data_IF_731124702576
#
_entry.id   IF_731124702576
#
_cell.length_a   1.000
_cell.length_b   1.000
_cell.length_c   1.000
_cell.angle_alpha   90.00
_cell.angle_beta   90.00
_cell.angle_gamma   90.00
#
_symmetry.space_group_name_H-M   'P 1'
#
loop_
_entity.id
_entity.type
_entity.pdbx_description
1 polymer ?
#
# COMPACT_ATOMS: atom_id res chain seq x y z
N UNK A 1 -25.25 11.84 17.29
CA UNK A 1 -24.78 10.21 17.45
C UNK A 1 -25.02 9.38 15.87
N UNK A 2 -24.12 8.81 15.31
CA UNK A 2 -24.09 8.03 14.19
C UNK A 2 -24.60 6.68 14.79
N UNK A 3 -25.69 6.16 13.64
CA UNK A 3 -26.19 4.71 13.72
C UNK A 3 -24.68 3.11 13.32
N UNK A 4 -25.31 2.27 13.96
CA UNK A 4 -23.86 0.84 12.96
C UNK A 4 -24.30 0.97 11.48
N UNK A 5 -25.93 1.09 11.72
CA UNK A 5 -26.09 1.33 9.72
C UNK A 5 -24.86 2.38 8.70
N UNK A 6 -25.12 3.54 9.73
CA UNK A 6 -24.30 4.98 9.02
C UNK A 6 -23.29 4.44 8.75
N UNK A 7 -22.41 4.18 9.91
CA UNK A 7 -21.25 3.86 10.11
C UNK A 7 -20.87 2.37 8.70
N UNK A 8 -21.48 1.84 9.09
CA UNK A 8 -21.40 0.24 7.94
C UNK A 8 -21.65 1.25 6.40
N UNK A 9 -22.13 1.85 5.94
CA UNK A 9 -22.31 2.89 4.32
C UNK A 9 -21.10 3.28 4.42
N UNK A 10 -20.74 4.01 5.81
CA UNK A 10 -19.96 5.43 5.34
C UNK A 10 -18.29 4.42 4.99
N UNK A 11 -17.86 3.11 5.80
CA UNK A 11 -16.98 2.71 5.53
C UNK A 11 -16.83 1.85 4.08
N UNK A 12 -17.95 1.66 3.40
CA UNK A 12 -18.29 1.18 2.41
C UNK A 12 -17.75 1.75 1.24
N UNK A 13 -18.79 3.32 1.32
CA UNK A 13 -18.02 4.30 0.10
C UNK A 13 -16.17 4.64 0.44
N UNK A 14 -16.00 4.56 1.66
CA UNK A 14 -14.68 4.61 1.66
C UNK A 14 -13.41 3.87 1.35
N UNK A 15 -13.96 2.19 0.85
CA UNK A 15 -13.76 1.16 0.27
C UNK A 15 -13.48 2.04 -1.50
N UNK A 16 -14.20 2.16 -1.71
CA UNK A 16 -14.95 2.46 -3.44
C UNK A 16 -13.83 3.89 -3.83
N UNK A 17 -13.97 4.55 -2.86
CA UNK A 17 -13.19 5.53 -3.26
C UNK A 17 -11.41 5.09 -2.95
N UNK A 18 -10.82 4.53 -2.14
CA UNK A 18 -9.68 3.90 -2.39
C UNK A 18 -9.50 3.37 -3.33
N UNK A 19 -10.82 1.99 -3.99
CA UNK A 19 -10.54 2.05 -4.76
C UNK A 19 -10.13 2.66 -6.17
N UNK A 20 -10.75 3.63 -6.80
CA UNK A 20 -10.75 4.81 -7.37
C UNK A 20 -8.97 5.38 -7.25
N UNK A 21 -8.66 5.66 -5.94
CA UNK A 21 -7.58 6.54 -5.63
C UNK A 21 -6.40 5.39 -6.40
N UNK A 22 -6.70 3.68 -5.71
CA UNK A 22 -5.67 2.98 -6.29
C UNK A 22 -5.48 2.48 -8.07
N UNK A 23 -6.52 3.04 -8.97
CA UNK A 23 -6.70 2.54 -10.23
C UNK A 23 -6.03 3.71 -10.94
N UNK A 24 -6.06 5.19 -10.06
CA UNK A 24 -5.42 6.62 -10.35
C UNK A 24 -3.66 6.22 -10.25
N UNK A 25 -3.61 6.06 -9.24
CA UNK A 25 -2.37 6.20 -8.53
C UNK A 25 -1.11 4.39 -9.18
N UNK A 26 -2.12 3.50 -9.51
CA UNK A 26 -1.50 2.41 -10.38
C UNK A 26 -0.53 2.37 -11.02
N UNK A 27 -0.52 3.43 -11.67
CA UNK A 27 0.71 3.80 -12.95
C UNK A 27 1.75 4.41 -12.02
N UNK A 28 2.08 4.60 -10.99
CA UNK A 28 3.13 5.34 -10.10
C UNK A 28 3.32 3.71 -9.62
N UNK A 29 3.35 2.84 -9.31
CA UNK A 29 3.94 1.76 -8.74
C UNK A 29 4.69 0.42 -9.56
N UNK A 30 4.13 0.05 -10.53
CA UNK A 30 4.49 -0.80 -11.48
C UNK A 30 4.99 -0.18 -13.08
N UNK A 31 5.35 -1.15 -13.72
CA UNK A 31 5.39 -0.97 -15.47
C UNK A 31 4.67 -2.13 -16.15
N UNK A 32 4.08 -1.97 -17.48
CA UNK A 32 3.35 -3.10 -17.91
C UNK A 32 3.95 -4.74 -18.01
N UNK A 33 4.80 -4.83 -17.31
CA UNK A 33 5.54 -6.31 -16.51
C UNK A 33 5.73 -6.35 -15.62
N UNK A 34 6.05 -5.75 -14.81
CA UNK A 34 6.48 -5.47 -13.04
C UNK A 34 5.53 -4.92 -12.61
N UNK A 35 3.97 -5.09 -11.94
CA UNK A 35 3.35 -4.75 -11.26
C UNK A 35 4.36 -4.19 -10.12
N UNK A 36 5.50 -4.27 -9.39
CA UNK A 36 6.08 -3.86 -8.34
C UNK A 36 7.47 -3.73 -8.39
N UNK A 37 7.33 -2.86 -10.11
CA UNK A 37 8.56 -2.22 -10.40
C UNK A 37 9.59 -1.25 -9.73
N UNK A 38 8.50 -0.25 -9.46
CA UNK A 38 9.64 0.90 -8.64
C UNK A 38 9.73 0.32 -6.97
N UNK A 39 8.70 -0.77 -6.82
CA UNK A 39 9.22 -1.13 -5.47
C UNK A 39 10.61 -1.98 -5.58
N UNK A 40 10.66 -3.01 -6.53
CA UNK A 40 11.87 -3.75 -7.01
C UNK A 40 13.13 -2.82 -7.23
N UNK A 41 12.68 -1.99 -8.20
CA UNK A 41 14.33 -0.95 -8.29
C UNK A 41 14.75 -0.04 -7.05
N UNK A 42 14.07 0.49 -6.57
CA UNK A 42 13.81 0.96 -5.09
C UNK A 42 14.80 -0.17 -4.07
N UNK A 43 13.97 -1.21 -3.61
CA UNK A 43 14.77 -2.29 -3.07
C UNK A 43 16.19 -2.89 -3.80
N UNK A 44 16.28 -2.82 -5.13
CA UNK A 44 17.95 -3.48 -5.51
C UNK A 44 18.72 -2.08 -4.98
N UNK A 45 18.25 -0.81 -5.20
CA UNK A 45 18.83 0.48 -5.17
C UNK A 45 19.62 0.22 -3.63
N UNK A 46 18.49 0.33 -2.86
CA UNK A 46 18.53 0.57 -1.06
C UNK A 46 19.41 -0.75 -0.37
N UNK A 47 18.77 -1.75 -0.52
CA UNK A 47 19.14 -3.19 0.37
C UNK A 47 19.68 -4.35 -0.62
N UNK A 48 19.97 -3.83 -1.80
CA UNK A 48 20.98 -4.67 -2.86
C UNK A 48 19.82 -6.23 -2.82
N UNK A 49 18.97 -5.98 -3.08
CA UNK A 49 17.97 -6.89 -3.00
C UNK A 49 16.61 -6.68 -3.95
N UNK A 50 15.98 -7.64 -4.75
CA UNK A 50 14.90 -7.50 -5.66
C UNK A 50 14.06 -8.18 -5.43
N UNK A 51 13.97 -8.84 -4.12
CA UNK A 51 12.97 -10.10 -3.51
C UNK A 51 11.80 -9.31 -2.88
N UNK A 52 10.78 -10.17 -2.86
CA UNK A 52 9.67 -9.89 -2.04
C UNK A 52 9.90 -8.53 -0.42
N UNK A 53 10.74 -9.69 0.06
CA UNK A 53 11.24 -9.02 1.83
C UNK A 53 11.93 -7.65 2.04
N UNK A 54 12.55 -7.34 0.65
CA UNK A 54 13.03 -5.83 0.67
C UNK A 54 12.24 -4.92 -0.35
N UNK A 55 11.28 -5.35 -1.50
CA UNK A 55 10.34 -4.84 -1.23
C UNK A 55 8.80 -4.49 -0.49
N UNK A 56 8.83 -5.21 0.85
CA UNK A 56 7.63 -4.85 1.69
C UNK A 56 8.42 -3.95 2.64
N UNK A 57 9.99 -3.96 2.95
CA UNK A 57 10.64 -3.08 3.32
C UNK A 57 10.09 -1.41 2.96
N UNK A 58 10.77 -1.38 1.32
CA UNK A 58 10.47 -0.23 0.96
C UNK A 58 8.61 0.03 1.32
N UNK A 59 8.30 -0.58 0.68
CA UNK A 59 6.21 -0.12 0.96
C UNK A 59 6.34 0.53 2.07
N UNK A 60 6.61 -0.36 3.79
CA UNK A 60 6.93 0.22 4.67
C UNK A 60 7.34 1.78 5.29
N UNK A 61 8.29 2.08 4.94
CA UNK A 61 9.32 3.33 4.54
C UNK A 61 8.29 3.94 3.97
N UNK A 62 7.91 3.92 2.79
CA UNK A 62 7.12 4.64 1.90
C UNK A 62 5.64 5.22 2.80
N UNK A 63 5.29 3.99 3.36
CA UNK A 63 4.18 4.31 4.36
C UNK A 63 4.47 5.56 5.22
N UNK A 64 5.26 5.43 5.93
CA UNK A 64 6.22 6.00 7.16
C UNK A 64 5.52 7.96 7.55
N UNK A 65 5.88 8.04 5.92
CA UNK A 65 6.03 9.81 5.33
C UNK A 65 4.01 9.80 5.96
N UNK A 66 3.31 8.90 5.67
CA UNK A 66 1.41 9.04 6.18
C UNK A 66 1.37 9.33 7.32
N UNK A 67 2.01 8.62 8.26
CA UNK A 67 1.84 8.57 9.63
C UNK A 67 2.72 9.80 10.38
N UNK A 68 3.93 9.83 10.03
CA UNK A 68 4.47 11.36 10.43
C UNK A 68 3.24 12.46 9.88
N UNK A 69 2.66 12.62 8.80
CA UNK A 69 2.04 13.95 8.34
C UNK A 69 0.87 13.51 9.90
N UNK A 70 0.38 12.47 9.35
CA UNK A 70 -1.04 12.03 10.31
C UNK A 70 -0.81 12.62 12.32
N UNK A 71 0.45 12.14 12.66
CA UNK A 71 0.77 12.83 13.83
C UNK A 71 0.88 13.65 14.54
N UNK A 72 0.59 14.73 13.38
CA UNK A 72 0.29 16.30 13.65
C UNK A 72 -0.49 16.88 13.99
N UNK A 73 -2.08 15.96 14.24
CA UNK A 73 -2.87 15.59 14.84
C UNK A 73 -4.39 15.84 13.43
N UNK A 74 -5.56 15.92 14.23
CA UNK A 74 -6.56 15.81 13.12
C UNK A 74 -6.53 16.95 12.09
N UNK A 75 -6.61 17.69 12.42
CA UNK A 75 -6.57 19.20 11.41
C UNK A 75 -5.49 19.11 10.08
N UNK A 76 -4.96 18.21 10.19
CA UNK A 76 -3.75 17.62 8.69
C UNK A 76 -4.64 17.97 7.77
N UNK A 77 -3.62 19.00 6.60
CA UNK A 77 -4.59 18.66 5.39
C UNK A 77 -3.89 17.57 4.76
N UNK A 78 -5.11 17.46 3.67
CA UNK A 78 -5.43 15.97 3.58
C UNK A 78 -5.10 14.42 4.02
N UNK A 79 -5.30 15.01 5.43
CA UNK A 79 -5.32 13.44 6.06
C UNK A 79 -6.55 12.60 6.13
N UNK A 80 -7.65 12.49 5.42
CA UNK A 80 -8.33 11.79 4.24
C UNK A 80 -7.48 10.92 3.58
N UNK A 81 -7.41 11.55 2.76
CA UNK A 81 -6.27 11.20 1.23
C UNK A 81 -5.18 10.22 2.50
N UNK A 82 -4.44 10.97 2.79
CA UNK A 82 -3.35 9.95 3.68
C UNK A 82 -3.67 8.53 4.23
N UNK A 83 -4.77 8.70 4.86
CA UNK A 83 -5.65 7.06 5.53
C UNK A 83 -5.96 6.59 4.39
N UNK A 84 -5.99 7.24 3.48
CA UNK A 84 -6.78 6.08 2.22
C UNK A 84 -5.13 5.39 1.54
N UNK A 85 -4.29 6.51 1.58
CA UNK A 85 -2.93 5.86 1.10
C UNK A 85 -2.49 5.09 1.61
N UNK A 86 -2.57 4.73 3.14
CA UNK A 86 -2.09 3.48 4.17
C UNK A 86 -3.22 2.29 3.78
N UNK A 87 -4.56 2.56 3.17
CA UNK A 87 -4.82 1.17 3.15
C UNK A 87 -4.39 0.62 1.55
N UNK A 88 -4.12 1.57 0.81
CA UNK A 88 -3.51 1.22 -0.28
C UNK A 88 -2.13 0.58 -0.46
N UNK A 89 -0.99 1.06 0.66
CA UNK A 89 0.20 0.27 0.88
C UNK A 89 -0.05 -1.17 1.65
N UNK A 90 -1.15 -1.24 2.38
CA UNK A 90 -1.78 -2.21 3.19
C UNK A 90 -1.77 -3.36 2.05
N UNK A 91 -2.49 -3.05 0.87
CA UNK A 91 -3.11 -3.87 -0.16
C UNK A 91 -2.25 -4.36 -0.85
N UNK A 92 -0.66 -3.30 -1.30
CA UNK A 92 -0.04 -3.42 -1.82
C UNK A 92 1.48 -4.76 -1.07
N UNK A 93 1.56 -4.28 0.17
CA UNK A 93 2.26 -5.01 0.96
C UNK A 93 1.51 -6.39 1.09
N UNK A 94 -0.01 -6.93 1.26
CA UNK A 94 -0.76 -8.21 1.35
C UNK A 94 -0.60 -8.78 -0.12
N UNK A 95 -0.25 -8.23 -1.47
CA UNK A 95 0.17 -8.56 -2.74
C UNK A 95 1.69 -8.54 -2.48
N UNK A 96 2.63 -7.95 -1.81
CA UNK A 96 3.76 -8.81 -2.16
C UNK A 96 4.05 -10.19 -1.37
N UNK A 97 3.29 -9.83 -0.03
CA UNK A 97 3.07 -11.51 0.54
C UNK A 97 2.85 -12.40 0.12
N UNK A 98 1.84 -12.40 -0.81
CA UNK A 98 1.84 -13.53 -2.24
C UNK A 98 2.60 -13.98 -3.02
N UNK A 99 3.51 -12.97 -3.24
CA UNK A 99 3.97 -13.55 -4.19
C UNK A 99 5.39 -13.92 -3.53
N UNK A 100 5.62 -13.85 -2.07
CA UNK A 100 7.06 -14.51 -1.34
C UNK A 100 6.21 -15.49 -0.95
N UNK A 101 4.68 -15.94 -0.67
CA UNK A 101 4.54 -17.42 -0.49
C UNK A 101 4.75 -18.54 -1.74
N UNK A 102 4.24 -17.72 -2.79
CA UNK A 102 4.40 -18.44 -3.99
C UNK A 102 5.93 -18.90 -4.56
N UNK A 103 6.63 -18.01 -4.14
CA UNK A 103 8.46 -18.22 -4.92
C UNK A 103 8.79 -18.94 -3.56
N UNK A 104 8.20 -19.39 -2.33
CA UNK A 104 8.61 -20.25 -1.51
C UNK A 104 8.23 -21.83 -1.74
N UNK A 105 6.68 -21.62 -2.24
CA UNK A 105 6.03 -23.04 -2.78
C UNK A 105 7.33 -23.50 -4.12
N UNK A 106 7.29 -22.81 -4.83
CA UNK A 106 7.68 -23.07 -6.06
C UNK A 106 9.61 -24.00 -5.91
N UNK A 107 10.51 -23.13 -4.53
CA UNK A 107 11.36 -23.57 -4.43
C UNK A 107 11.27 -25.18 -4.04
N UNK A 108 9.91 -25.68 -3.57
CA UNK A 108 10.09 -26.50 -2.74
C UNK A 108 9.26 -28.06 -3.16
N UNK A 109 9.22 -27.61 -4.62
CA UNK A 109 8.20 -28.01 -5.67
C UNK A 109 9.62 -29.11 -6.37
#
# INVERSE_FOLDING_TARGET
>A
MHSREYLVRYILNKLNEVKSLFEYKNGAYGAENDVFWNFRQTALRKFGSALPPAMFDVAYILADKHWVALGKGIDVAEAEERLQDMIVYCLIMLAMLEEHRRIAEDENA
#
